data_IF_642971630349
#
_entry.id   IF_642971630349
#
_cell.length_a   1.000
_cell.length_b   1.000
_cell.length_c   1.000
_cell.angle_alpha   90.00
_cell.angle_beta   90.00
_cell.angle_gamma   90.00
#
_symmetry.space_group_name_H-M   'P 1'
#
loop_
_entity.id
_entity.type
_entity.pdbx_description
1 polymer ?
#
# COMPACT_ATOMS: atom_id res chain seq x y z
N UNK A 1 14.52 6.44 -24.72
CA UNK A 1 13.44 7.05 -23.53
C UNK A 1 12.54 5.78 -23.45
N UNK A 2 11.90 5.05 -22.54
CA UNK A 2 10.80 4.31 -22.95
C UNK A 2 9.46 5.22 -22.77
N UNK A 3 8.51 4.85 -23.89
CA UNK A 3 7.57 5.29 -23.53
C UNK A 3 6.40 5.24 -22.95
N UNK A 4 6.42 6.16 -21.70
CA UNK A 4 5.09 5.98 -20.99
C UNK A 4 3.77 5.62 -21.36
N UNK A 5 3.61 4.45 -20.98
CA UNK A 5 1.75 4.54 -21.04
C UNK A 5 0.71 4.25 -19.95
N UNK A 6 -0.10 4.94 -19.72
CA UNK A 6 -1.06 5.08 -18.76
C UNK A 6 -1.48 3.16 -18.38
N UNK A 7 -1.66 2.85 -16.95
CA UNK A 7 -2.34 1.58 -16.83
C UNK A 7 -3.32 1.33 -16.93
N UNK A 8 -3.97 0.28 -17.19
CA UNK A 8 -5.20 -0.19 -17.35
C UNK A 8 -5.90 0.07 -16.15
N UNK A 9 -7.37 0.44 -15.95
CA UNK A 9 -8.75 0.72 -14.67
C UNK A 9 -8.02 -0.90 -14.21
N UNK A 10 -8.18 -1.62 -14.83
CA UNK A 10 -7.92 -2.81 -13.76
C UNK A 10 -6.67 -3.80 -14.00
N UNK A 11 -5.98 -4.17 -13.01
CA UNK A 11 -4.60 -5.11 -13.33
C UNK A 11 -5.07 -6.52 -13.06
N UNK A 12 -5.35 -7.17 -14.11
CA UNK A 12 -6.52 -8.45 -14.10
C UNK A 12 -5.34 -9.42 -14.76
N UNK A 13 -4.18 -9.19 -15.33
CA UNK A 13 -3.23 -10.10 -15.56
C UNK A 13 -1.79 -10.12 -14.05
N UNK A 14 -1.47 -11.70 -14.38
CA UNK A 14 -0.83 -11.83 -13.74
C UNK A 14 0.66 -10.90 -13.19
N UNK A 15 1.43 -10.92 -14.75
CA UNK A 15 2.56 -9.73 -14.38
C UNK A 15 2.24 -8.35 -13.87
N UNK A 16 0.61 -7.73 -13.99
CA UNK A 16 0.95 -6.70 -13.88
C UNK A 16 1.05 -6.58 -12.38
N UNK A 17 -0.01 -7.51 -11.31
CA UNK A 17 0.00 -7.77 -10.05
C UNK A 17 0.97 -8.02 -9.13
N UNK A 18 1.79 -9.21 -10.25
CA UNK A 18 3.35 -9.01 -9.55
C UNK A 18 4.39 -8.46 -9.78
N UNK A 19 4.27 -7.47 -10.87
CA UNK A 19 5.05 -6.04 -11.04
C UNK A 19 4.58 -4.96 -9.70
N UNK A 20 3.27 -4.73 -9.79
CA UNK A 20 2.43 -4.55 -8.51
C UNK A 20 3.13 -4.32 -6.92
N UNK A 21 3.11 -5.91 -6.49
CA UNK A 21 3.37 -6.15 -5.76
C UNK A 21 5.06 -6.56 -5.26
N UNK A 22 5.68 -6.38 -6.74
CA UNK A 22 7.45 -6.30 -6.64
C UNK A 22 7.99 -4.80 -6.31
N UNK A 23 7.10 -3.75 -6.34
CA UNK A 23 7.30 -2.35 -6.85
C UNK A 23 7.74 -1.74 -5.34
N UNK A 24 8.90 -0.79 -5.32
CA UNK A 24 8.77 -0.41 -4.24
C UNK A 24 8.08 1.05 -3.53
N UNK A 25 7.03 0.69 -2.78
CA UNK A 25 6.35 1.37 -2.15
C UNK A 25 6.77 1.84 -0.45
N UNK A 26 7.66 1.56 -0.37
CA UNK A 26 8.69 2.25 1.02
C UNK A 26 8.23 3.60 1.85
N UNK A 27 8.73 4.36 0.51
CA UNK A 27 8.90 5.78 1.48
C UNK A 27 7.14 5.93 1.28
N UNK A 28 6.49 5.74 0.54
CA UNK A 28 4.82 5.85 0.84
C UNK A 28 3.84 5.48 1.70
N UNK A 29 4.08 3.92 2.00
CA UNK A 29 4.17 3.27 3.10
C UNK A 29 4.32 3.78 4.11
N UNK A 30 5.29 4.01 4.72
CA UNK A 30 6.24 4.60 5.90
C UNK A 30 4.90 6.32 6.17
N UNK A 31 5.60 6.69 5.05
CA UNK A 31 4.44 8.18 5.24
C UNK A 31 3.07 8.00 5.50
N UNK A 32 2.33 6.94 4.87
CA UNK A 32 1.04 6.63 5.51
C UNK A 32 0.62 6.12 6.85
N UNK A 33 1.80 5.08 7.21
CA UNK A 33 1.88 5.28 8.69
C UNK A 33 2.19 6.19 9.71
N UNK A 34 3.43 6.95 9.25
CA UNK A 34 3.30 8.46 9.92
C UNK A 34 2.26 9.10 10.17
N UNK A 35 1.64 9.79 9.01
CA UNK A 35 0.27 10.22 9.22
C UNK A 35 -0.73 9.60 10.22
N UNK A 36 -0.68 8.28 10.07
CA UNK A 36 -2.27 7.56 10.40
C UNK A 36 -1.51 8.02 12.42
N UNK A 37 -0.41 7.71 13.26
CA UNK A 37 0.18 8.18 14.04
C UNK A 37 0.34 9.17 14.72
N UNK A 38 0.12 10.23 13.54
CA UNK A 38 -0.22 11.84 14.09
C UNK A 38 -1.64 11.92 14.42
N UNK A 39 -2.35 11.27 13.47
CA UNK A 39 -3.60 11.79 13.73
C UNK A 39 -4.63 10.56 14.44
N UNK A 40 -4.22 9.30 15.10
CA UNK A 40 -4.66 8.49 16.08
C UNK A 40 -3.44 8.78 17.26
N UNK A 41 -3.21 9.50 18.01
CA UNK A 41 -2.38 9.63 19.25
C UNK A 41 -2.35 8.42 19.74
N UNK A 42 -3.48 8.35 20.27
CA UNK A 42 -3.31 7.30 21.69
C UNK A 42 -3.96 5.88 21.01
N UNK A 43 -3.65 5.67 19.64
CA UNK A 43 -3.59 4.36 18.63
C UNK A 43 -4.75 3.70 17.81
N UNK A 44 -5.05 2.81 17.00
CA UNK A 44 -6.26 2.43 16.52
C UNK A 44 -7.22 1.86 16.77
N UNK A 45 -6.93 1.24 18.20
CA UNK A 45 -7.82 0.63 19.47
C UNK A 45 -6.73 -0.91 18.89
N UNK A 46 -8.02 -2.25 19.79
CA UNK A 46 -7.47 -3.48 19.82
C UNK A 46 -7.68 -4.01 18.50
N UNK A 47 -8.29 -3.99 17.32
CA UNK A 47 -8.66 -4.61 16.29
C UNK A 47 -8.78 -3.14 15.16
N UNK A 48 -8.44 -3.98 13.79
CA UNK A 48 -8.16 -2.89 12.71
C UNK A 48 -8.42 -3.88 11.99
N UNK A 49 -9.34 -3.31 10.61
CA UNK A 49 -9.30 -4.06 9.70
C UNK A 49 -8.75 -2.72 8.17
N UNK A 50 -7.92 -3.28 7.32
CA UNK A 50 -7.50 -3.44 5.98
C UNK A 50 -8.17 -3.69 4.71
N UNK A 51 -9.28 -2.77 4.69
CA UNK A 51 -9.90 -2.99 3.22
C UNK A 51 -9.14 -2.38 1.66
N UNK A 52 -9.04 -3.78 0.99
CA UNK A 52 -7.83 -3.60 -0.08
C UNK A 52 -7.06 -3.31 0.20
N UNK A 53 -6.35 -3.84 0.95
CA UNK A 53 -4.99 -3.85 1.64
C UNK A 53 -4.05 -4.53 0.59
N UNK A 54 -4.33 -4.99 -0.57
CA UNK A 54 -3.04 -5.45 -1.45
C UNK A 54 -2.62 -6.73 -1.01
N UNK A 55 -1.03 -6.24 -1.09
CA UNK A 55 -0.24 -7.13 -0.70
C UNK A 55 0.10 -7.16 0.79
N UNK A 56 -0.43 -6.19 1.10
CA UNK A 56 -0.58 -5.50 2.72
C UNK A 56 0.20 -4.98 3.70
N UNK A 57 1.27 -4.29 3.12
CA UNK A 57 2.32 -3.34 3.28
C UNK A 57 1.92 -3.05 4.48
N UNK A 58 0.51 -1.91 4.61
CA UNK A 58 0.33 -1.20 5.64
C UNK A 58 0.03 -2.24 6.83
N UNK A 59 -0.44 -3.17 6.58
CA UNK A 59 -1.31 -3.90 8.03
C UNK A 59 0.60 -4.54 8.42
N UNK A 60 1.16 -4.65 7.66
CA UNK A 60 2.42 -5.35 7.79
C UNK A 60 3.47 -4.40 8.62
N UNK A 61 3.12 -3.08 8.76
CA UNK A 61 4.06 -2.04 9.06
C UNK A 61 3.12 -1.45 10.56
N UNK A 62 2.29 -1.42 10.56
CA UNK A 62 1.67 -1.34 11.69
C UNK A 62 0.86 -2.73 13.17
N UNK A 63 0.92 -3.79 12.69
CA UNK A 63 1.50 -4.64 13.58
C UNK A 63 2.79 -4.63 14.68
#
# INVERSE_FOLDING_TARGET
>A
MLKRQVEPELMNATDQVEAYAAADFSHSDQALVEWIAQRFPAGLGERVIDLGCGPGNIALLLV
#
